data_IF_492114072446
#
_entry.id   IF_492114072446
#
_cell.length_a   1.000
_cell.length_b   1.000
_cell.length_c   1.000
_cell.angle_alpha   90.00
_cell.angle_beta   90.00
_cell.angle_gamma   90.00
#
_symmetry.space_group_name_H-M   'P 1'
#
loop_
_entity.id
_entity.type
_entity.pdbx_description
1 polymer ?
#
# COMPACT_ATOMS: atom_id res chain seq x y z
N UNK A 1 -23.48 56.76 -22.53
CA UNK A 1 -23.53 58.44 -22.94
C UNK A 1 -21.96 59.14 -22.66
N UNK A 2 -21.94 59.63 -23.25
CA UNK A 2 -20.99 60.10 -24.53
C UNK A 2 -19.80 61.25 -24.50
N UNK A 3 -18.71 60.81 -25.62
CA UNK A 3 -18.06 61.88 -26.03
C UNK A 3 -17.13 62.82 -25.80
N UNK A 4 -15.82 62.87 -25.91
CA UNK A 4 -15.21 63.56 -27.08
C UNK A 4 -14.19 63.56 -27.61
N UNK A 5 -13.97 63.30 -28.62
CA UNK A 5 -12.44 63.70 -29.58
C UNK A 5 -11.21 64.48 -29.46
N UNK A 6 -10.10 64.87 -29.87
CA UNK A 6 -9.59 63.62 -30.89
C UNK A 6 -8.38 64.86 -31.14
N UNK A 7 -7.09 64.28 -31.93
CA UNK A 7 -6.26 65.02 -32.90
C UNK A 7 -5.39 63.93 -33.23
N UNK A 8 -5.29 64.19 -34.58
CA UNK A 8 -3.60 63.16 -35.68
C UNK A 8 -2.88 63.98 -35.93
N UNK A 9 -2.09 63.30 -36.88
CA UNK A 9 -0.88 63.72 -37.60
C UNK A 9 0.60 63.06 -37.34
N UNK A 10 1.52 62.90 -38.04
CA UNK A 10 1.15 61.99 -39.51
C UNK A 10 2.40 61.18 -39.83
N UNK A 11 2.42 60.42 -40.72
CA UNK A 11 3.62 59.38 -41.56
C UNK A 11 4.15 60.57 -42.75
N UNK A 12 5.30 59.93 -42.70
CA UNK A 12 5.90 59.75 -44.47
C UNK A 12 7.83 60.30 -44.45
N UNK A 13 7.84 59.30 -45.74
CA UNK A 13 8.82 58.80 -45.93
C UNK A 13 10.23 59.88 -46.37
N UNK A 14 12.05 59.33 -46.45
CA UNK A 14 12.45 59.16 -47.62
C UNK A 14 14.19 58.98 -47.98
N UNK A 15 14.05 57.83 -48.51
CA UNK A 15 15.94 57.63 -49.19
C UNK A 15 16.98 59.00 -49.54
N UNK A 16 17.69 59.08 -49.02
CA UNK A 16 18.75 59.99 -49.94
C UNK A 16 20.35 59.83 -49.40
N UNK A 17 21.13 59.27 -50.34
CA UNK A 17 22.33 59.46 -50.83
C UNK A 17 23.96 59.69 -49.61
N UNK A 18 25.12 58.98 -49.71
CA UNK A 18 26.38 59.18 -50.10
C UNK A 18 26.82 60.54 -49.11
N UNK A 19 27.68 59.92 -48.05
CA UNK A 19 29.16 60.31 -48.27
C UNK A 19 30.29 59.71 -47.14
N UNK A 20 31.57 59.63 -47.61
CA UNK A 20 32.08 58.26 -46.85
C UNK A 20 32.72 59.48 -45.33
N UNK A 21 32.74 59.67 -44.32
CA UNK A 21 33.35 60.10 -43.25
C UNK A 21 33.73 59.31 -42.36
N UNK A 22 33.66 57.21 -42.72
CA UNK A 22 33.71 56.17 -41.36
C UNK A 22 34.69 55.68 -41.05
N UNK A 23 35.81 56.19 -40.84
CA UNK A 23 36.79 55.24 -40.32
C UNK A 23 38.14 55.68 -39.32
N UNK A 24 37.72 56.84 -38.63
CA UNK A 24 38.15 56.97 -37.48
C UNK A 24 37.67 57.19 -36.08
N UNK A 25 35.94 57.64 -36.71
CA UNK A 25 35.18 57.88 -35.17
C UNK A 25 34.77 56.48 -34.72
N UNK A 26 34.86 55.06 -35.41
CA UNK A 26 34.34 54.03 -35.07
C UNK A 26 34.42 53.67 -34.05
N UNK A 27 35.75 53.50 -33.87
CA UNK A 27 37.02 52.28 -33.20
C UNK A 27 36.57 52.81 -31.49
N UNK A 28 36.55 53.86 -31.49
CA UNK A 28 36.10 54.71 -29.82
C UNK A 28 34.52 53.93 -29.85
N UNK A 29 33.58 53.91 -30.44
CA UNK A 29 32.05 53.51 -30.39
C UNK A 29 32.12 52.20 -30.16
N UNK A 30 32.61 51.14 -31.02
CA UNK A 30 32.91 50.25 -30.69
C UNK A 30 33.48 49.71 -29.87
N UNK A 31 34.63 50.01 -29.28
CA UNK A 31 35.56 49.88 -27.68
C UNK A 31 34.43 50.24 -26.22
N UNK A 32 33.85 51.37 -26.54
CA UNK A 32 32.45 51.61 -25.63
C UNK A 32 31.17 50.65 -25.60
N UNK A 33 30.80 50.35 -27.07
CA UNK A 33 29.99 48.88 -26.99
C UNK A 33 30.30 47.65 -26.22
N UNK A 34 31.42 47.47 -26.91
CA UNK A 34 32.20 45.99 -26.20
C UNK A 34 32.53 46.30 -24.78
N UNK A 35 32.61 47.37 -24.05
CA UNK A 35 32.75 47.36 -22.55
C UNK A 35 31.19 47.42 -22.03
N UNK A 36 30.50 47.95 -22.71
CA UNK A 36 29.35 48.08 -22.27
C UNK A 36 28.31 46.29 -21.95
N UNK A 37 28.63 46.02 -23.29
CA UNK A 37 28.19 44.55 -23.46
C UNK A 37 28.93 43.42 -21.88
N UNK A 38 30.04 43.53 -21.83
CA UNK A 38 31.11 42.93 -20.69
C UNK A 38 30.34 43.44 -18.93
N UNK A 39 29.77 44.74 -19.11
CA UNK A 39 29.26 45.03 -17.82
C UNK A 39 28.02 44.61 -17.82
N UNK A 40 26.93 43.68 -18.50
CA UNK A 40 26.11 43.39 -18.24
C UNK A 40 26.15 41.74 -17.87
N UNK A 41 27.22 41.17 -17.91
CA UNK A 41 26.98 39.86 -16.89
C UNK A 41 26.88 39.36 -15.37
N UNK A 42 26.67 40.76 -14.50
CA UNK A 42 26.75 41.20 -13.12
C UNK A 42 25.25 40.84 -12.42
N UNK A 43 24.66 40.31 -12.65
CA UNK A 43 23.25 39.97 -11.92
C UNK A 43 22.72 38.59 -11.96
N UNK A 44 23.75 37.29 -11.33
CA UNK A 44 23.31 36.51 -11.08
C UNK A 44 21.88 36.53 -10.40
N UNK A 45 20.89 35.74 -10.01
CA UNK A 45 19.57 35.72 -9.64
C UNK A 45 20.27 34.85 -8.25
N UNK A 46 20.21 35.92 -7.32
CA UNK A 46 20.46 35.09 -5.80
C UNK A 46 19.19 34.19 -5.34
N UNK A 47 20.18 32.97 -4.79
CA UNK A 47 19.01 31.57 -4.69
C UNK A 47 18.18 32.16 -3.27
N UNK A 48 17.16 32.23 -3.78
CA UNK A 48 16.27 33.21 -2.55
C UNK A 48 15.39 31.80 -2.07
N UNK A 49 15.92 30.96 -0.77
CA UNK A 49 15.55 30.40 0.20
C UNK A 49 14.04 30.43 0.58
N UNK A 50 13.91 31.71 0.98
CA UNK A 50 12.53 31.86 1.37
C UNK A 50 11.01 32.84 0.61
N UNK A 51 11.76 32.79 -0.69
CA UNK A 51 10.40 33.37 -1.26
C UNK A 51 9.40 32.31 -2.05
N UNK A 52 8.03 32.93 -1.43
CA UNK A 52 6.60 32.16 -1.45
C UNK A 52 6.62 31.51 -2.86
N UNK A 53 7.14 30.15 -3.64
CA UNK A 53 6.49 30.06 -4.80
C UNK A 53 5.30 30.15 -5.05
N UNK A 54 4.67 30.26 -6.18
CA UNK A 54 3.60 29.93 -7.11
C UNK A 54 2.89 28.77 -6.05
N UNK A 55 1.40 28.85 -5.67
CA UNK A 55 0.96 27.52 -4.94
C UNK A 55 0.60 26.09 -5.97
N UNK A 56 1.25 26.25 -6.94
CA UNK A 56 1.82 24.61 -7.50
C UNK A 56 2.85 24.10 -6.76
N UNK A 57 3.42 24.60 -6.73
CA UNK A 57 4.77 24.08 -6.11
C UNK A 57 4.46 23.51 -4.28
N UNK A 58 3.53 24.79 -3.93
CA UNK A 58 3.59 23.99 -2.60
C UNK A 58 2.71 22.44 -2.22
N UNK A 59 2.38 21.99 -3.15
CA UNK A 59 2.37 20.83 -3.31
C UNK A 59 2.97 19.22 -2.87
N UNK A 60 4.36 20.12 -2.82
CA UNK A 60 5.33 19.00 -2.51
C UNK A 60 5.57 18.98 -1.25
N UNK A 61 5.07 20.36 -0.56
CA UNK A 61 5.69 20.38 0.90
C UNK A 61 4.54 19.72 2.15
N UNK A 62 4.90 18.33 2.23
CA UNK A 62 4.28 17.72 3.39
C UNK A 62 4.15 17.60 4.33
N UNK A 63 4.98 19.08 4.88
CA UNK A 63 4.41 20.13 5.61
C UNK A 63 2.88 20.96 6.03
N UNK A 64 3.09 20.76 4.93
CA UNK A 64 1.51 21.68 4.79
C UNK A 64 -0.07 21.00 4.83
N UNK A 65 0.41 19.84 4.06
CA UNK A 65 -0.43 18.33 4.00
C UNK A 65 -0.65 18.08 5.29
N UNK A 66 0.10 18.65 6.11
CA UNK A 66 0.27 18.10 8.21
C UNK A 66 -0.88 18.67 8.61
N UNK A 67 -1.00 20.18 7.88
CA UNK A 67 -2.25 21.35 7.94
C UNK A 67 -3.65 21.14 7.49
N UNK A 68 -3.46 20.35 6.16
CA UNK A 68 -4.45 19.53 5.79
C UNK A 68 -5.25 18.19 6.58
N UNK A 69 -4.85 17.66 7.33
CA UNK A 69 -4.77 16.40 7.82
C UNK A 69 -5.99 16.67 8.64
N UNK A 70 -7.38 15.84 8.17
CA UNK A 70 -8.44 15.86 8.61
C UNK A 70 -8.56 14.99 10.18
N UNK A 71 -8.31 16.34 10.70
CA UNK A 71 -7.81 16.00 12.23
C UNK A 71 -9.28 15.21 12.94
N UNK A 72 -9.88 14.16 14.05
CA UNK A 72 -11.32 13.95 14.22
C UNK A 72 -11.49 14.30 15.35
N UNK A 73 -12.28 14.99 15.76
CA UNK A 73 -12.55 15.51 17.30
C UNK A 73 -13.54 14.55 17.31
N UNK A 74 -12.91 14.10 18.60
CA UNK A 74 -13.68 12.94 19.17
C UNK A 74 -14.41 13.75 20.54
N UNK A 75 -16.31 13.65 19.74
CA UNK A 75 -17.20 14.28 20.88
C UNK A 75 -17.64 13.07 22.10
N UNK A 76 -17.42 13.83 23.49
CA UNK A 76 -18.13 12.84 24.47
C UNK A 76 -19.46 11.94 24.23
N UNK A 77 -19.10 10.67 24.43
CA UNK A 77 -20.30 9.91 23.68
C UNK A 77 -21.36 10.40 24.49
N UNK A 78 -22.80 10.37 24.13
CA UNK A 78 -23.88 10.08 25.08
C UNK A 78 -24.11 8.68 25.30
N UNK A 79 -25.08 8.92 26.56
CA UNK A 79 -25.64 7.52 27.17
C UNK A 79 -24.84 6.95 27.81
N UNK A 80 -24.11 7.57 28.85
CA UNK A 80 -22.82 6.65 29.50
C UNK A 80 -23.56 6.59 31.13
N UNK A 81 -22.83 6.06 31.73
CA UNK A 81 -23.73 5.37 33.32
C UNK A 81 -23.35 7.13 33.58
N UNK A 82 -22.03 7.85 33.83
CA UNK A 82 -21.74 8.78 34.37
C UNK A 82 -21.08 9.76 33.21
N UNK A 83 -20.56 10.98 33.99
CA UNK A 83 -19.59 11.57 32.58
C UNK A 83 -18.23 11.02 32.52
N UNK A 84 -17.72 10.25 34.32
CA UNK A 84 -16.65 10.23 33.80
C UNK A 84 -15.91 9.04 32.91
N UNK A 85 -17.22 8.29 32.72
CA UNK A 85 -16.99 6.92 31.62
C UNK A 85 -16.93 7.31 30.43
N UNK A 86 -18.11 8.41 30.00
CA UNK A 86 -18.07 9.56 29.06
C UNK A 86 -17.16 9.96 28.36
N UNK A 87 -16.02 10.54 29.37
CA UNK A 87 -14.48 11.15 29.01
C UNK A 87 -13.77 9.75 29.20
N UNK A 88 -13.56 8.73 29.96
CA UNK A 88 -12.73 7.89 29.27
C UNK A 88 -13.14 7.47 27.85
N UNK A 89 -14.12 7.23 28.00
CA UNK A 89 -14.27 6.52 26.78
C UNK A 89 -13.86 7.02 25.63
N UNK A 90 -14.13 8.73 25.35
CA UNK A 90 -13.87 9.35 24.26
C UNK A 90 -12.36 9.56 24.27
N UNK A 91 -11.44 9.48 25.68
CA UNK A 91 -9.95 9.34 25.51
C UNK A 91 -9.72 7.93 24.74
N UNK A 92 -9.88 6.70 25.72
CA UNK A 92 -9.54 5.51 24.80
C UNK A 92 -9.95 5.72 23.20
N UNK A 93 -11.50 6.36 22.68
CA UNK A 93 -11.32 6.11 21.06
C UNK A 93 -10.34 7.24 20.37
N UNK A 94 -10.11 8.20 21.35
CA UNK A 94 -8.98 8.96 20.65
C UNK A 94 -7.52 8.17 20.89
N UNK A 95 -7.39 7.89 21.83
CA UNK A 95 -5.92 6.71 21.52
C UNK A 95 -6.01 5.66 20.82
N UNK A 96 -7.38 4.95 20.28
CA UNK A 96 -7.29 4.19 19.83
C UNK A 96 -7.59 4.52 17.78
N UNK A 97 -7.96 5.73 17.90
CA UNK A 97 -7.47 6.34 16.69
C UNK A 97 -5.93 7.11 16.09
N UNK A 98 -5.59 7.01 17.70
CA UNK A 98 -4.12 7.37 17.46
C UNK A 98 -3.20 6.20 16.96
N UNK A 99 -2.97 5.05 17.76
CA UNK A 99 -2.50 3.67 17.24
C UNK A 99 -2.64 3.42 15.59
N UNK A 100 -3.77 3.69 15.46
CA UNK A 100 -4.10 3.41 13.72
C UNK A 100 -3.49 4.78 12.62
N UNK A 101 -2.13 5.70 13.34
CA UNK A 101 -2.06 6.89 12.96
C UNK A 101 -2.95 7.87 12.49
N UNK A 102 -4.36 7.69 12.98
CA UNK A 102 -4.93 9.18 12.68
C UNK A 102 -5.27 9.97 13.77
N UNK A 103 -4.96 11.15 13.48
CA UNK A 103 -4.96 12.44 14.43
C UNK A 103 -6.39 13.01 14.86
N UNK A 104 -6.05 12.66 15.96
CA UNK A 104 -7.38 12.65 17.10
C UNK A 104 -7.49 13.68 18.26
N UNK A 105 -8.42 14.07 18.83
CA UNK A 105 -8.42 14.73 19.69
C UNK A 105 -9.68 15.08 19.76
N UNK A 106 -9.96 15.04 21.41
CA UNK A 106 -11.28 15.35 22.42
C UNK A 106 -11.43 16.86 22.63
N UNK A 107 -10.12 17.72 22.71
CA UNK A 107 -10.71 19.23 22.92
C UNK A 107 -11.40 19.84 21.69
N UNK A 108 -12.40 20.99 21.84
CA UNK A 108 -12.80 20.81 20.68
C UNK A 108 -11.81 22.42 20.09
N UNK A 109 -11.50 22.86 21.26
CA UNK A 109 -11.15 24.61 20.77
C UNK A 109 -10.34 24.38 19.48
N UNK A 110 -9.56 22.96 19.12
CA UNK A 110 -8.50 23.03 18.03
C UNK A 110 -9.05 22.70 16.59
N UNK A 111 -8.41 23.06 15.56
CA UNK A 111 -9.64 22.92 14.21
C UNK A 111 -9.16 21.30 13.94
N UNK A 112 -10.63 20.81 13.76
CA UNK A 112 -10.90 19.57 13.07
C UNK A 112 -11.68 20.01 11.92
N UNK A 113 -11.65 18.57 11.27
CA UNK A 113 -12.27 18.81 9.94
C UNK A 113 -13.32 17.78 9.92
N UNK A 114 -13.18 16.92 10.77
CA UNK A 114 -14.02 15.37 10.95
C UNK A 114 -14.55 15.81 12.92
N UNK A 115 -15.91 15.25 12.92
CA UNK A 115 -16.59 15.07 14.27
C UNK A 115 -16.74 13.93 14.57
N UNK A 116 -16.38 12.56 15.25
CA UNK A 116 -17.06 11.43 15.67
C UNK A 116 -17.61 11.31 17.13
N UNK A 117 -19.13 11.36 16.52
CA UNK A 117 -20.16 11.17 18.22
C UNK A 117 -20.69 9.42 18.06
N UNK A 118 -20.60 9.83 19.57
CA UNK A 118 -21.17 8.14 20.01
C UNK A 118 -22.39 8.72 20.81
N UNK A 119 -22.88 7.43 20.48
CA UNK A 119 -24.53 7.18 21.33
C UNK A 119 -24.13 5.90 21.83
N UNK A 120 -24.44 5.51 23.50
CA UNK A 120 -24.47 4.46 24.23
C UNK A 120 -25.61 3.93 24.16
N UNK A 121 -26.19 2.74 24.19
CA UNK A 121 -26.80 2.37 25.19
C UNK A 121 -26.71 1.04 25.82
N UNK A 122 -27.56 0.37 26.65
CA UNK A 122 -27.35 -1.28 27.39
C UNK A 122 -28.97 -1.89 27.91
N UNK A 123 -28.62 -3.13 27.57
CA UNK A 123 -29.68 -4.04 27.63
C UNK A 123 -29.81 -4.86 28.96
N UNK A 124 -28.85 -4.11 29.51
CA UNK A 124 -28.40 -4.96 31.24
C UNK A 124 -27.59 -6.61 30.98
N UNK A 125 -27.26 -6.74 29.45
CA UNK A 125 -26.11 -7.39 29.18
C UNK A 125 -25.05 -7.07 27.92
N UNK A 126 -25.39 -6.47 27.57
CA UNK A 126 -24.74 -6.08 26.02
C UNK A 126 -24.81 -4.45 26.02
N UNK A 127 -23.85 -3.42 26.01
CA UNK A 127 -23.68 -2.08 25.91
C UNK A 127 -23.32 -2.12 24.34
N UNK A 128 -24.24 -1.49 23.70
CA UNK A 128 -24.19 -0.95 21.94
C UNK A 128 -23.24 0.75 21.89
N UNK A 129 -22.37 1.07 21.09
CA UNK A 129 -22.17 2.21 20.81
C UNK A 129 -22.42 2.78 19.25
N UNK A 130 -23.56 2.98 19.21
CA UNK A 130 -23.92 3.90 18.27
C UNK A 130 -22.83 5.04 17.49
N UNK A 131 -22.34 4.91 16.34
CA UNK A 131 -21.47 6.08 16.09
C UNK A 131 -21.26 6.34 14.78
N UNK A 132 -21.04 7.87 14.59
CA UNK A 132 -21.52 8.52 13.49
C UNK A 132 -19.94 9.47 12.90
N UNK A 133 -19.53 9.66 11.82
CA UNK A 133 -18.38 10.26 11.79
C UNK A 133 -19.00 11.32 10.21
N UNK A 134 -19.06 12.63 11.12
CA UNK A 134 -19.16 13.98 10.51
C UNK A 134 -18.04 14.65 9.66
N UNK A 135 -18.33 14.99 8.57
CA UNK A 135 -17.58 16.77 8.33
C UNK A 135 -17.95 18.04 9.08
N UNK A 136 -17.02 18.97 8.58
CA UNK A 136 -17.36 20.43 9.19
C UNK A 136 -18.85 20.66 8.55
N UNK A 137 -19.23 20.14 7.48
CA UNK A 137 -20.27 20.71 6.69
C UNK A 137 -21.83 19.35 6.98
N UNK A 138 -21.54 18.63 8.25
CA UNK A 138 -22.26 18.11 8.53
C UNK A 138 -22.63 16.37 7.68
N UNK A 139 -21.77 16.38 6.64
CA UNK A 139 -22.19 15.91 5.97
C UNK A 139 -21.71 14.51 6.53
N UNK A 140 -22.29 13.21 6.71
CA UNK A 140 -21.81 11.71 7.06
C UNK A 140 -21.05 11.17 6.64
N UNK A 141 -19.77 11.12 6.62
CA UNK A 141 -18.45 10.23 6.26
C UNK A 141 -18.77 8.74 6.58
N UNK A 142 -19.09 8.17 7.92
CA UNK A 142 -19.29 6.95 8.49
C UNK A 142 -20.38 6.91 9.37
N UNK A 143 -21.13 5.60 9.38
CA UNK A 143 -21.90 5.43 10.77
C UNK A 143 -21.75 4.08 11.00
N UNK A 144 -22.04 3.53 12.20
CA UNK A 144 -21.95 2.08 13.03
C UNK A 144 -22.45 1.66 14.09
N UNK A 145 -22.47 0.33 14.40
CA UNK A 145 -23.23 0.38 15.53
C UNK A 145 -21.56 -0.75 16.27
N UNK A 146 -21.16 -1.03 17.49
CA UNK A 146 -19.97 -1.80 17.73
C UNK A 146 -20.97 -1.87 19.32
N UNK A 147 -20.65 -3.59 19.50
CA UNK A 147 -20.97 -4.12 20.91
C UNK A 147 -20.51 -4.93 21.57
N UNK A 148 -20.33 -4.83 23.08
CA UNK A 148 -19.70 -5.12 24.14
C UNK A 148 -20.41 -6.36 24.71
N UNK A 149 -20.03 -7.36 25.13
CA UNK A 149 -20.36 -7.84 26.50
C UNK A 149 -20.21 -7.25 27.68
N UNK A 150 -20.98 -7.26 28.53
CA UNK A 150 -21.12 -6.27 29.81
C UNK A 150 -22.31 -6.29 30.61
N UNK A 151 -22.41 -6.86 31.80
CA UNK A 151 -23.13 -6.77 33.02
C UNK A 151 -23.29 -5.37 33.84
N UNK A 152 -24.42 -5.26 34.13
CA UNK A 152 -24.87 -4.38 35.30
C UNK A 152 -23.83 -3.14 35.49
N UNK A 153 -23.21 -4.45 36.32
CA UNK A 153 -21.99 -3.79 37.14
C UNK A 153 -20.88 -3.63 36.65
N UNK A 154 -20.50 -3.97 35.25
CA UNK A 154 -18.83 -3.54 34.30
C UNK A 154 -19.57 -2.45 33.86
N UNK A 155 -20.37 -2.25 33.19
CA UNK A 155 -21.47 -0.94 33.05
C UNK A 155 -21.18 0.36 33.89
N UNK A 156 -21.96 -0.05 34.69
CA UNK A 156 -21.41 0.88 35.73
C UNK A 156 -20.07 1.56 36.20
N UNK A 157 -19.34 0.58 36.38
CA UNK A 157 -18.19 0.97 36.85
C UNK A 157 -17.33 1.53 35.61
N UNK A 158 -17.97 1.10 34.07
CA UNK A 158 -16.94 1.79 32.68
C UNK A 158 -15.34 0.78 33.40
N UNK A 159 -15.50 -0.69 32.62
CA UNK A 159 -14.67 -1.15 33.02
C UNK A 159 -13.56 -1.54 32.16
N UNK A 160 -12.11 -0.93 32.24
CA UNK A 160 -11.29 -0.80 31.34
C UNK A 160 -11.35 -1.56 30.04
N UNK A 161 -11.22 -2.57 30.10
CA UNK A 161 -11.55 -3.76 29.42
C UNK A 161 -12.75 -3.69 28.11
N UNK A 162 -13.92 -2.89 29.06
CA UNK A 162 -15.09 -2.83 28.24
C UNK A 162 -14.75 -1.51 27.13
N UNK A 163 -14.44 -0.30 27.95
CA UNK A 163 -13.99 1.00 27.07
C UNK A 163 -12.85 0.94 25.93
N UNK A 164 -11.91 0.06 26.12
CA UNK A 164 -11.00 -0.31 25.04
C UNK A 164 -11.31 -1.21 24.29
N UNK A 165 -12.60 -1.97 24.42
CA UNK A 165 -12.69 -2.95 23.44
C UNK A 165 -13.92 -2.11 22.81
N UNK A 166 -15.00 -1.63 23.11
CA UNK A 166 -15.59 -0.85 22.24
C UNK A 166 -14.82 1.00 21.40
N UNK A 167 -13.98 1.17 22.07
CA UNK A 167 -13.04 2.26 21.09
C UNK A 167 -12.13 1.88 20.14
N UNK A 168 -11.71 0.06 20.57
CA UNK A 168 -10.76 -0.41 19.28
C UNK A 168 -11.64 -0.50 18.74
N UNK A 169 -13.25 -1.38 18.33
CA UNK A 169 -13.61 -1.17 17.27
C UNK A 169 -13.93 -0.53 16.39
N UNK A 170 -14.76 0.78 17.24
CA UNK A 170 -15.06 2.15 16.42
C UNK A 170 -13.59 2.63 15.54
N UNK A 171 -12.74 2.56 16.25
CA UNK A 171 -11.31 3.08 15.95
C UNK A 171 -11.00 2.75 14.61
N UNK A 172 -11.23 1.26 14.43
CA UNK A 172 -10.69 0.32 13.30
C UNK A 172 -11.43 0.87 11.86
N UNK A 173 -12.87 0.78 12.31
CA UNK A 173 -13.87 1.33 11.22
C UNK A 173 -14.01 2.56 10.68
N UNK A 174 -13.46 4.18 11.95
CA UNK A 174 -13.52 4.98 11.37
C UNK A 174 -11.80 4.93 10.32
N UNK A 175 -10.87 4.70 10.75
CA UNK A 175 -9.59 4.08 10.18
C UNK A 175 -9.54 3.92 8.85
N UNK A 176 -10.58 2.81 8.64
CA UNK A 176 -10.84 2.45 7.33
C UNK A 176 -11.60 3.33 6.59
N UNK A 177 -12.34 3.61 6.83
CA UNK A 177 -12.90 4.91 6.19
C UNK A 177 -12.00 6.20 5.89
N UNK A 178 -11.47 6.73 6.89
CA UNK A 178 -10.20 7.78 6.20
C UNK A 178 -8.77 7.39 5.73
N UNK A 179 -8.27 6.75 6.04
CA UNK A 179 -7.51 5.39 5.27
C UNK A 179 -7.56 4.42 4.07
N UNK A 180 -8.34 4.01 3.54
CA UNK A 180 -8.92 2.80 2.76
C UNK A 180 -7.66 2.24 2.07
N UNK A 181 -6.91 3.19 1.07
CA UNK A 181 -5.21 2.40 1.09
C UNK A 181 -4.37 1.79 2.30
N UNK A 182 -4.36 2.69 3.33
CA UNK A 182 -3.28 1.95 3.89
C UNK A 182 -4.53 0.66 4.49
N UNK A 183 -5.18 0.46 5.24
CA UNK A 183 -6.47 -0.48 5.17
C UNK A 183 -6.30 -1.53 4.65
N UNK A 184 -6.28 -0.80 3.37
CA UNK A 184 -6.25 -2.38 2.17
C UNK A 184 -5.05 -2.82 1.93
N UNK A 185 -3.98 -2.17 2.50
CA UNK A 185 -2.63 -2.30 2.61
C UNK A 185 -2.40 -3.33 3.56
N UNK A 186 -2.72 -3.29 4.65
CA UNK A 186 -2.49 -3.66 5.98
C UNK A 186 -3.81 -5.22 5.86
N UNK A 187 -4.69 -4.96 5.18
CA UNK A 187 -5.71 -6.40 5.02
C UNK A 187 -4.69 -7.23 3.76
N UNK A 188 -4.30 -6.99 2.97
CA UNK A 188 -3.72 -7.64 1.85
C UNK A 188 -2.49 -8.64 2.91
N UNK A 189 -1.41 -7.49 3.40
CA UNK A 189 -1.09 -7.56 4.11
C UNK A 189 -0.85 -9.22 5.19
N UNK A 190 -2.00 -8.50 5.65
CA UNK A 190 -2.41 -9.87 6.49
C UNK A 190 -2.55 -11.30 5.60
N UNK A 191 -3.62 -11.00 4.77
CA UNK A 191 -4.09 -11.96 3.75
C UNK A 191 -2.77 -12.83 3.09
N UNK A 192 -1.40 -11.87 3.10
CA UNK A 192 -0.18 -12.33 2.36
C UNK A 192 0.66 -12.94 3.36
N UNK A 193 0.41 -12.86 4.62
CA UNK A 193 0.86 -13.42 5.77
C UNK A 193 0.32 -14.72 6.16
N UNK A 194 -0.85 -14.65 5.46
CA UNK A 194 -1.56 -16.01 5.47
C UNK A 194 -1.85 -16.60 4.30
N UNK A 195 -0.66 -16.26 3.18
CA UNK A 195 -0.66 -17.06 2.32
C UNK A 195 0.09 -18.93 2.05
N UNK A 196 -1.18 -19.17 2.25
CA UNK A 196 -0.72 -20.91 2.15
C UNK A 196 -0.79 -21.65 0.57
N UNK A 197 0.72 -22.47 0.85
CA UNK A 197 0.59 -23.35 -0.28
C UNK A 197 0.16 -24.19 -0.01
N UNK A 198 -0.44 -25.03 -1.32
CA UNK A 198 -0.93 -25.88 -1.66
C UNK A 198 -0.11 -27.08 -2.88
N UNK A 199 0.19 -27.85 -2.62
CA UNK A 199 1.04 -29.30 -3.51
C UNK A 199 -0.88 -29.81 -3.58
N UNK A 200 -0.98 -29.31 -5.18
CA UNK A 200 -2.54 -29.63 -5.76
C UNK A 200 -1.92 -31.38 -6.94
N UNK A 201 -1.75 -31.23 -8.04
CA UNK A 201 -1.46 -32.66 -8.74
C UNK A 201 0.12 -33.13 -8.79
N UNK A 202 0.67 -33.94 -8.51
CA UNK A 202 1.66 -34.63 -9.61
C UNK A 202 1.04 -35.53 -10.50
N UNK A 203 1.57 -35.35 -11.61
CA UNK A 203 1.90 -36.31 -12.74
C UNK A 203 2.77 -37.16 -13.41
N UNK A 204 2.25 -38.25 -14.06
CA UNK A 204 3.51 -38.75 -14.98
C UNK A 204 4.45 -39.70 -14.93
N UNK A 205 4.82 -39.69 -13.39
CA UNK A 205 6.13 -40.53 -12.51
C UNK A 205 5.48 -42.08 -12.77
N UNK A 206 6.03 -42.76 -12.89
CA UNK A 206 6.28 -44.11 -12.80
C UNK A 206 6.17 -44.80 -11.57
N UNK A 207 5.74 -45.87 -11.11
CA UNK A 207 5.41 -46.57 -10.01
C UNK A 207 4.63 -45.61 -8.78
N UNK A 208 5.10 -45.44 -7.45
CA UNK A 208 4.61 -44.45 -6.72
C UNK A 208 5.01 -43.23 -6.66
N UNK A 209 5.99 -42.55 -7.91
CA UNK A 209 6.17 -41.75 -7.74
C UNK A 209 5.80 -40.38 -7.54
N UNK A 210 4.17 -40.18 -8.62
CA UNK A 210 3.64 -39.18 -8.53
C UNK A 210 2.96 -39.15 -6.68
N UNK A 211 2.59 -39.74 -6.04
CA UNK A 211 2.38 -39.76 -4.40
C UNK A 211 3.15 -39.73 -3.89
N UNK A 212 4.70 -40.15 -3.67
CA UNK A 212 5.76 -40.29 -3.20
C UNK A 212 6.16 -38.51 -3.03
N UNK A 213 6.28 -37.85 -4.27
CA UNK A 213 6.27 -36.46 -4.66
C UNK A 213 5.74 -35.56 -3.84
N UNK A 214 4.54 -35.58 -4.01
CA UNK A 214 3.61 -35.07 -3.76
C UNK A 214 4.03 -34.85 -2.03
N UNK A 215 3.75 -36.14 -1.04
CA UNK A 215 3.79 -36.50 -0.28
C UNK A 215 5.47 -35.73 0.53
N UNK A 216 6.07 -36.00 -0.05
CA UNK A 216 7.77 -35.49 0.14
C UNK A 216 7.60 -34.11 0.48
N UNK A 217 7.26 -33.42 -0.78
CA UNK A 217 7.03 -31.91 -0.92
C UNK A 217 6.38 -30.97 0.43
N UNK A 218 5.06 -31.80 0.75
CA UNK A 218 4.12 -31.30 1.77
C UNK A 218 5.13 -32.14 3.39
N UNK A 219 6.15 -32.51 3.24
CA UNK A 219 6.73 -33.23 4.36
C UNK A 219 7.41 -31.95 4.53
N UNK A 220 8.37 -31.48 3.39
CA UNK A 220 9.24 -30.27 3.29
C UNK A 220 9.05 -28.81 3.84
N UNK A 221 7.88 -29.00 3.57
CA UNK A 221 7.01 -27.47 3.57
C UNK A 221 6.43 -27.59 5.20
N UNK A 222 6.30 -28.43 5.47
CA UNK A 222 6.17 -28.32 7.59
C UNK A 222 7.07 -28.27 8.03
N UNK A 223 8.04 -29.06 7.32
CA UNK A 223 9.36 -29.05 8.53
C UNK A 223 9.87 -27.55 8.67
N UNK A 224 10.08 -27.19 7.30
CA UNK A 224 10.56 -25.80 7.07
C UNK A 224 9.54 -24.67 7.77
N UNK A 225 8.85 -25.03 8.45
CA UNK A 225 7.40 -24.01 9.02
C UNK A 225 6.87 -23.33 7.81
N UNK A 226 6.70 -23.84 6.95
CA UNK A 226 6.10 -22.57 5.79
C UNK A 226 4.49 -23.09 5.58
N UNK A 227 3.89 -22.17 6.16
CA UNK A 227 2.15 -22.18 5.79
C UNK A 227 1.83 -22.73 4.56
N UNK A 228 0.96 -23.98 4.75
CA UNK A 228 0.61 -25.22 3.83
C UNK A 228 -1.09 -25.29 4.07
N UNK A 229 -1.44 -25.88 3.03
CA UNK A 229 -3.23 -26.59 3.08
C UNK A 229 -3.18 -27.51 2.36
N UNK A 230 -4.23 -28.26 2.75
CA UNK A 230 -4.51 -29.54 1.60
C UNK A 230 -5.98 -29.13 1.04
N UNK A 231 -6.61 -28.35 1.15
CA UNK A 231 -7.31 -27.49 0.89
C UNK A 231 -7.03 -26.37 -0.29
N UNK A 232 -6.89 -26.91 -1.71
CA UNK A 232 -6.05 -25.83 -2.53
C UNK A 232 -7.25 -24.69 -3.19
N UNK A 233 -8.84 -25.04 -2.25
CA UNK A 233 -9.68 -23.70 -2.20
C UNK A 233 -8.70 -22.23 -1.47
N UNK A 234 -8.16 -22.98 -0.47
CA UNK A 234 -7.93 -21.90 0.82
C UNK A 234 -6.28 -21.51 0.46
N UNK A 235 -5.57 -22.28 -0.54
CA UNK A 235 -4.17 -21.84 -0.94
C UNK A 235 -4.14 -20.56 -2.18
N UNK A 236 -3.03 -18.98 -1.49
CA UNK A 236 -2.87 -18.65 -2.40
C UNK A 236 -1.99 -18.49 -3.04
N UNK A 237 -0.50 -19.99 -3.34
CA UNK A 237 0.24 -20.33 -4.36
C UNK A 237 -0.50 -22.12 -4.71
N UNK A 238 -0.46 -22.66 -5.75
CA UNK A 238 -0.54 -23.66 -5.99
C UNK A 238 0.72 -24.53 -6.49
N UNK A 239 1.23 -25.61 -6.04
CA UNK A 239 2.68 -26.20 -7.12
C UNK A 239 1.92 -27.48 -7.23
N UNK A 240 2.23 -27.49 -8.46
CA UNK A 240 2.06 -28.22 -9.51
C UNK A 240 3.38 -29.07 -10.08
N UNK A 241 2.97 -30.55 -10.41
CA UNK A 241 4.79 -31.60 -10.68
C UNK A 241 4.14 -32.18 -11.96
N UNK A 242 4.63 -32.09 -13.00
CA UNK A 242 5.01 -33.40 -14.04
C UNK A 242 6.18 -34.03 -14.18
N UNK A 243 6.58 -35.10 -14.27
CA UNK A 243 7.13 -36.00 -14.51
C UNK A 243 7.10 -36.56 -16.16
N UNK A 244 8.55 -36.33 -16.68
CA UNK A 244 8.62 -36.84 -18.01
C UNK A 244 9.89 -37.94 -17.94
N UNK A 245 9.66 -39.50 -18.62
CA UNK A 245 10.76 -40.24 -18.85
C UNK A 245 10.76 -40.41 -20.35
N UNK A 246 12.04 -40.54 -20.94
CA UNK A 246 12.35 -40.69 -22.26
C UNK A 246 13.71 -41.57 -22.23
N UNK A 247 13.32 -42.83 -22.78
CA UNK A 247 14.65 -43.54 -23.24
C UNK A 247 15.74 -42.98 -24.23
N UNK A 248 16.58 -43.78 -23.71
CA UNK A 248 18.02 -42.52 -24.37
C UNK A 248 18.81 -43.99 -25.32
N UNK A 249 19.14 -44.48 -24.93
CA UNK A 249 20.23 -45.66 -25.51
C UNK A 249 19.45 -47.28 -24.48
N UNK A 250 18.73 -47.36 -24.26
CA UNK A 250 18.07 -48.67 -24.05
C UNK A 250 18.83 -49.00 -22.35
N UNK A 251 19.94 -48.39 -21.41
CA UNK A 251 20.65 -48.52 -20.56
C UNK A 251 19.84 -47.41 -19.92
N UNK A 252 20.06 -46.57 -20.57
CA UNK A 252 20.08 -45.28 -19.49
C UNK A 252 18.06 -43.95 -20.01
N UNK A 253 17.49 -43.64 -19.12
CA UNK A 253 16.66 -42.95 -19.29
C UNK A 253 16.80 -41.53 -18.93
N UNK A 254 16.41 -40.71 -19.73
CA UNK A 254 16.12 -38.85 -19.50
C UNK A 254 14.95 -39.13 -18.33
N UNK A 255 15.21 -38.17 -17.02
CA UNK A 255 14.22 -37.89 -16.07
C UNK A 255 13.79 -36.04 -16.13
N UNK A 256 12.92 -35.89 -16.72
CA UNK A 256 12.56 -34.48 -16.47
C UNK A 256 11.28 -33.91 -15.47
N UNK A 257 11.76 -33.33 -14.52
CA UNK A 257 10.51 -32.93 -13.08
C UNK A 257 10.53 -31.58 -13.56
N UNK A 258 8.74 -31.02 -14.51
CA UNK A 258 8.65 -29.21 -14.09
C UNK A 258 7.62 -29.44 -12.89
N UNK A 259 7.72 -28.06 -12.15
CA UNK A 259 7.45 -27.98 -11.11
C UNK A 259 6.70 -26.40 -11.27
N UNK A 260 5.17 -26.47 -11.29
CA UNK A 260 4.96 -25.23 -11.61
C UNK A 260 4.34 -23.95 -10.18
N UNK A 261 4.55 -23.51 -10.01
CA UNK A 261 4.01 -22.43 -9.26
C UNK A 261 2.84 -20.97 -9.37
N UNK A 262 1.67 -21.59 -9.28
CA UNK A 262 0.33 -20.95 -9.77
C UNK A 262 -0.25 -19.99 -8.97
N UNK A 263 -1.46 -18.96 -9.27
CA UNK A 263 -1.93 -18.22 -8.33
C UNK A 263 -3.38 -19.14 -8.53
N UNK A 264 -4.42 -19.31 -7.40
CA UNK A 264 -5.57 -20.24 -7.60
C UNK A 264 -6.60 -19.85 -9.09
N UNK A 265 -6.18 -18.08 -9.28
CA UNK A 265 -7.02 -18.03 -11.08
C UNK A 265 -6.24 -18.17 -12.10
N UNK A 266 -5.08 -18.75 -11.95
CA UNK A 266 -4.45 -19.33 -13.02
C UNK A 266 -3.45 -18.08 -12.95
N UNK A 267 -2.05 -18.39 -13.79
CA UNK A 267 -1.09 -17.26 -14.06
C UNK A 267 0.52 -18.14 -13.34
N UNK A 268 1.17 -18.22 -14.22
CA UNK A 268 2.13 -18.52 -13.43
C UNK A 268 3.25 -18.03 -12.56
N UNK A 269 3.75 -18.35 -11.29
CA UNK A 269 4.55 -17.38 -10.55
C UNK A 269 5.96 -17.81 -10.79
N UNK A 270 6.19 -18.92 -11.50
CA UNK A 270 7.63 -19.44 -10.99
C UNK A 270 7.22 -20.66 -12.14
N UNK A 271 8.83 -21.31 -12.64
CA UNK A 271 8.77 -22.48 -13.23
C UNK A 271 10.11 -23.07 -12.58
N UNK A 272 10.46 -24.31 -12.14
CA UNK A 272 11.38 -24.99 -12.25
C UNK A 272 11.55 -26.53 -12.87
N UNK A 273 12.64 -26.85 -13.47
CA UNK A 273 12.94 -27.80 -14.04
C UNK A 273 14.40 -28.59 -13.85
N UNK A 274 13.82 -29.48 -13.26
CA UNK A 274 15.01 -30.19 -12.80
C UNK A 274 14.85 -31.97 -13.84
N UNK A 275 16.08 -31.83 -14.31
CA UNK A 275 16.32 -33.31 -14.94
C UNK A 275 17.44 -33.98 -15.06
N UNK A 276 17.79 -35.17 -15.01
CA UNK A 276 18.59 -35.90 -15.10
C UNK A 276 19.07 -37.30 -15.64
N UNK A 277 19.86 -38.12 -16.37
CA UNK A 277 19.85 -39.56 -16.39
C UNK A 277 19.97 -40.68 -15.55
N UNK A 278 19.06 -41.64 -15.51
CA UNK A 278 18.68 -42.40 -15.03
C UNK A 278 18.96 -43.97 -15.16
N UNK A 279 19.61 -45.12 -14.74
CA UNK A 279 19.46 -46.00 -15.14
C UNK A 279 17.86 -46.54 -15.33
N UNK A 280 17.91 -47.23 -16.93
CA UNK A 280 16.62 -47.74 -17.28
C UNK A 280 15.57 -48.44 -16.03
N UNK A 281 14.63 -48.28 -16.23
CA UNK A 281 13.82 -48.84 -14.98
C UNK A 281 14.00 -48.88 -13.68
N UNK A 282 15.07 -48.07 -13.11
CA UNK A 282 15.50 -47.70 -11.82
C UNK A 282 14.41 -47.26 -10.49
N UNK A 283 13.76 -46.42 -11.61
CA UNK A 283 12.30 -45.41 -10.56
C UNK A 283 10.86 -46.02 -11.43
N UNK A 284 10.91 -47.64 -11.74
CA UNK A 284 9.40 -48.57 -11.52
C UNK A 284 9.07 -48.48 -10.32
N UNK A 285 9.73 -48.67 -9.21
CA UNK A 285 9.15 -49.37 -7.87
C UNK A 285 8.71 -47.83 -6.64
N UNK A 286 9.51 -48.09 -5.75
CA UNK A 286 8.90 -46.99 -4.90
C UNK A 286 10.00 -45.62 -4.66
N UNK A 287 9.28 -44.05 -4.89
CA UNK A 287 10.32 -43.06 -5.03
C UNK A 287 10.42 -42.82 -3.61
N UNK A 288 10.41 -43.05 -2.27
CA UNK A 288 10.04 -42.39 -1.35
C UNK A 288 12.06 -41.38 -1.06
N UNK A 289 12.93 -41.89 -1.23
CA UNK A 289 14.17 -41.42 -0.91
C UNK A 289 14.47 -40.31 -2.00
N UNK A 290 14.13 -41.30 -3.11
CA UNK A 290 14.25 -40.12 -4.39
C UNK A 290 13.51 -38.99 -4.36
N UNK A 291 12.15 -39.42 -3.86
CA UNK A 291 11.09 -38.14 -3.77
C UNK A 291 11.79 -37.21 -2.90
N UNK A 292 12.32 -37.31 -1.45
CA UNK A 292 12.73 -36.47 -0.19
C UNK A 292 13.54 -35.95 -0.93
N UNK A 293 14.60 -36.05 -1.39
CA UNK A 293 15.63 -35.50 -2.23
C UNK A 293 15.49 -34.90 -3.08
N UNK A 294 14.95 -34.97 -4.24
CA UNK A 294 14.56 -34.02 -5.32
C UNK A 294 13.15 -33.20 -5.23
N UNK A 295 12.15 -33.12 -4.00
CA UNK A 295 11.62 -32.24 -3.10
C UNK A 295 12.30 -31.15 -2.26
N UNK A 296 13.07 -31.54 -1.52
CA UNK A 296 14.04 -30.56 -0.26
C UNK A 296 14.49 -29.41 -1.47
N UNK A 297 14.69 -29.07 -2.86
CA UNK A 297 15.01 -28.09 -3.33
C UNK A 297 14.10 -27.42 -3.95
N UNK A 298 12.65 -27.43 -3.48
CA UNK A 298 11.52 -26.56 -3.69
C UNK A 298 11.64 -25.59 -3.11
N UNK A 299 11.80 -26.06 -1.24
CA UNK A 299 11.64 -25.56 -0.12
C UNK A 299 11.72 -23.46 0.02
N UNK A 300 12.93 -23.82 -0.93
CA UNK A 300 13.76 -22.27 -1.19
C UNK A 300 13.27 -21.44 -2.29
N UNK A 301 12.35 -22.38 -3.70
CA UNK A 301 11.81 -21.66 -4.25
C UNK A 301 10.47 -21.10 -3.86
N UNK A 302 9.67 -22.03 -3.39
CA UNK A 302 8.49 -21.92 -2.44
C UNK A 302 8.36 -20.49 -1.45
N UNK A 303 9.40 -20.64 -0.53
CA UNK A 303 9.81 -19.32 0.08
C UNK A 303 10.30 -18.09 -0.97
N UNK A 304 10.88 -17.91 -1.85
CA UNK A 304 11.16 -17.08 -2.42
C UNK A 304 9.71 -16.71 -3.66
N UNK A 305 8.78 -17.39 -3.87
CA UNK A 305 7.17 -16.91 -4.26
C UNK A 305 6.17 -16.69 -3.45
N UNK A 306 6.40 -16.99 -2.30
CA UNK A 306 5.83 -16.22 -1.61
C UNK A 306 5.88 -14.59 -1.25
N UNK A 307 7.66 -14.55 -1.19
CA UNK A 307 7.88 -13.06 -1.52
C UNK A 307 7.61 -12.48 -2.17
N UNK A 308 7.71 -12.92 -3.44
CA UNK A 308 7.24 -11.84 -4.82
C UNK A 308 5.44 -12.44 -5.05
N UNK A 309 5.23 -12.98 -4.50
CA UNK A 309 3.47 -12.76 -4.05
C UNK A 309 3.26 -11.48 -3.35
N UNK A 310 3.98 -11.41 -2.41
CA UNK A 310 3.65 -10.05 -1.73
C UNK A 310 4.32 -8.77 -2.28
N UNK A 311 5.21 -8.73 -2.76
CA UNK A 311 6.08 -7.52 -3.69
C UNK A 311 4.90 -7.14 -4.68
N UNK A 312 4.26 -7.99 -5.53
CA UNK A 312 3.57 -7.58 -6.44
C UNK A 312 2.17 -7.38 -5.89
N UNK A 313 1.70 -7.55 -5.06
CA UNK A 313 0.50 -7.01 -4.24
C UNK A 313 0.52 -5.48 -3.90
N UNK A 314 2.13 -4.82 -3.70
CA UNK A 314 2.77 -3.64 -3.07
C UNK A 314 2.91 -2.66 -4.31
N UNK A 315 3.04 -3.71 -5.80
CA UNK A 315 3.26 -2.99 -6.71
C UNK A 315 2.37 -2.27 -7.92
N UNK A 316 0.92 -3.33 -7.62
CA UNK A 316 -0.12 -2.86 -8.88
C UNK A 316 -0.93 -1.59 -8.14
N UNK A 317 -0.10 -0.81 -7.57
CA UNK A 317 -0.91 0.37 -6.69
C UNK A 317 -0.45 1.41 -7.91
#
# INVERSE_FOLDING_TARGET
MPCRISFNYSLLCCWGCWSAVSFFCNWRIVALLLLAVLMQSGCGKLPRPFQTQELEEKQANNLLAIRSGRGVLVAVPEGAPDDLVAQGLAEDLKEGLHRLDVLASTDAEKVHNLILSGLLDHDGQTVRLAWVLRDYNDITRGKGVVAAKAGDADWRQGREGLLEDLSGQVAAKVAQILKPAAYEAASKAVEVKQARVAVTEVIGAPGDGNLSLARSLRHHLRTAGLPFTEDSGQAAVHVSGMVSLEPLDGRTDAITLTWIFSKPEGGELARINQSNQIPHGSLDGRWGDTAFEVTSALVAAVRQTLVMLHEQSSLSR
#
